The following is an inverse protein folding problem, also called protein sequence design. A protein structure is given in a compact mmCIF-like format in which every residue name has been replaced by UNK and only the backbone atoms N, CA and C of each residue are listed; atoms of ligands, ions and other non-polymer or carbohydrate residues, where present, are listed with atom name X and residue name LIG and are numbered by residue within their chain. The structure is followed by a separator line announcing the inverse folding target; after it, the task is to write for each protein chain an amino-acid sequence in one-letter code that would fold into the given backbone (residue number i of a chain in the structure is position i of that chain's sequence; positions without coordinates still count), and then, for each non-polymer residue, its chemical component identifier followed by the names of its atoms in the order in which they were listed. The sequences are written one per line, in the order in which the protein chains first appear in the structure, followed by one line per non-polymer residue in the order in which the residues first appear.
data_IF_884624651252
#
_entry.id   IF_884624651252
#
_cell.length_a   1.000
_cell.length_b   1.000
_cell.length_c   1.000
_cell.angle_alpha   90.00
_cell.angle_beta   90.00
_cell.angle_gamma   90.00
#
_symmetry.space_group_name_H-M   'P 1'
#
loop_
_entity.id
_entity.type
_entity.pdbx_description
1 polymer ?
#
# COMPACT_ATOMS: atom_id res chain seq x y z
N UNK A 1 -6.90 -24.48 -22.16
CA UNK A 1 -7.34 -23.64 -23.59
C UNK A 1 -7.89 -21.72 -23.17
N UNK A 2 -8.86 -22.11 -23.01
CA UNK A 2 -9.94 -21.15 -22.77
C UNK A 2 -9.37 -20.25 -21.63
N UNK A 3 -8.72 -20.54 -20.39
CA UNK A 3 -8.52 -19.69 -19.45
C UNK A 3 -7.15 -18.92 -19.43
N UNK A 4 -6.16 -19.95 -20.31
CA UNK A 4 -5.03 -19.24 -20.29
C UNK A 4 -5.31 -17.87 -21.57
N UNK A 5 -6.01 -18.44 -22.53
CA UNK A 5 -6.08 -17.62 -23.68
C UNK A 5 -7.33 -16.32 -23.33
N UNK A 6 -8.08 -16.29 -22.25
CA UNK A 6 -8.87 -15.25 -21.45
C UNK A 6 -7.61 -14.38 -20.29
N UNK A 7 -6.83 -14.81 -20.20
CA UNK A 7 -5.69 -14.29 -18.79
C UNK A 7 -5.11 -13.57 -19.92
N UNK A 8 -4.82 -14.14 -20.49
CA UNK A 8 -3.73 -13.24 -21.73
C UNK A 8 -4.07 -12.25 -22.26
N UNK A 9 -5.60 -11.72 -22.60
CA UNK A 9 -6.02 -10.79 -23.21
C UNK A 9 -6.38 -10.09 -21.99
N UNK A 10 -7.06 -10.24 -20.53
CA UNK A 10 -7.07 -9.36 -19.47
C UNK A 10 -5.58 -9.09 -19.23
N UNK A 11 -4.56 -9.90 -19.40
CA UNK A 11 -3.26 -8.76 -19.27
C UNK A 11 -3.00 -7.67 -20.18
N UNK A 12 -3.23 -8.22 -21.79
CA UNK A 12 -3.14 -7.01 -22.54
C UNK A 12 -3.76 -6.06 -22.45
N UNK A 13 -5.18 -5.87 -21.54
CA UNK A 13 -5.94 -5.30 -21.41
C UNK A 13 -5.96 -4.16 -20.36
N UNK A 14 -4.95 -4.26 -19.08
CA UNK A 14 -4.29 -4.42 -17.85
C UNK A 14 -3.14 -3.29 -18.51
N UNK A 15 -2.30 -4.01 -19.24
CA UNK A 15 -1.24 -3.41 -19.27
C UNK A 15 -1.68 -1.71 -20.36
N UNK A 16 -2.54 -1.82 -21.28
CA UNK A 16 -2.77 -0.80 -22.00
C UNK A 16 -3.55 0.34 -21.18
N UNK A 17 -4.54 -0.03 -20.09
CA UNK A 17 -5.15 1.07 -18.92
C UNK A 17 -3.80 1.73 -18.20
N UNK A 18 -3.14 0.98 -17.47
CA UNK A 18 -1.40 1.60 -17.19
C UNK A 18 -0.99 2.27 -18.06
N UNK A 19 -0.92 2.30 -18.94
CA UNK A 19 -0.55 2.73 -20.25
C UNK A 19 -1.02 4.13 -20.07
N UNK A 20 -2.30 4.29 -20.53
CA UNK A 20 -3.47 4.98 -21.23
C UNK A 20 -3.34 6.03 -19.50
N UNK A 21 -3.56 5.24 -18.18
CA UNK A 21 -3.64 6.20 -17.26
C UNK A 21 -2.45 6.68 -16.57
N UNK A 22 -1.25 6.26 -17.11
CA UNK A 22 0.50 6.86 -17.05
C UNK A 22 0.02 8.45 -17.92
N UNK A 23 -0.23 8.13 -19.43
CA UNK A 23 -0.02 9.18 -20.03
C UNK A 23 -1.16 10.04 -19.48
N UNK A 24 -2.12 10.17 -19.24
CA UNK A 24 -3.51 10.77 -18.69
C UNK A 24 -3.04 12.01 -17.85
N UNK A 25 -1.88 11.23 -16.67
CA UNK A 25 -1.56 11.56 -15.58
C UNK A 25 -0.43 12.65 -16.51
N UNK A 26 0.90 12.14 -16.43
CA UNK A 26 1.33 13.61 -17.37
C UNK A 26 0.88 14.48 -18.17
N UNK A 27 -0.52 13.90 -18.70
CA UNK A 27 -1.13 15.38 -19.35
C UNK A 27 -1.75 16.36 -18.71
N UNK A 28 -2.23 15.69 -17.33
CA UNK A 28 -3.55 16.67 -16.79
C UNK A 28 -2.39 17.39 -15.91
N UNK A 29 -1.26 16.57 -15.52
CA UNK A 29 -0.42 17.49 -15.01
C UNK A 29 0.85 18.70 -15.66
N UNK A 30 0.57 18.02 -16.78
CA UNK A 30 0.96 19.01 -18.27
C UNK A 30 2.96 19.10 -17.66
N UNK A 31 3.30 17.62 -17.98
CA UNK A 31 4.89 17.43 -17.19
C UNK A 31 5.07 15.98 -18.74
N UNK A 32 6.07 16.96 -19.48
CA UNK A 32 6.64 16.68 -20.69
C UNK A 32 7.89 15.37 -20.49
N UNK A 33 8.22 14.75 -21.65
CA UNK A 33 10.00 13.93 -21.40
C UNK A 33 10.26 13.23 -20.62
N UNK A 34 9.33 12.27 -19.40
CA UNK A 34 9.49 11.43 -18.77
C UNK A 34 9.90 9.94 -19.76
N UNK A 35 11.03 9.09 -19.43
CA UNK A 35 11.15 8.06 -19.52
C UNK A 35 9.82 7.34 -19.48
N UNK A 36 9.67 6.24 -21.18
CA UNK A 36 8.40 5.75 -21.19
C UNK A 36 7.98 4.91 -20.14
N UNK A 37 8.85 4.52 -19.32
CA UNK A 37 8.85 3.37 -18.23
C UNK A 37 8.49 3.85 -16.96
N UNK A 38 8.70 5.33 -16.17
CA UNK A 38 8.47 5.76 -15.70
C UNK A 38 6.97 6.42 -15.19
N UNK A 39 6.49 6.81 -17.16
CA UNK A 39 4.97 6.57 -17.25
C UNK A 39 4.40 5.33 -17.59
N UNK A 40 4.85 4.52 -17.07
CA UNK A 40 4.16 3.31 -17.46
C UNK A 40 3.86 2.76 -15.97
N UNK A 41 4.95 3.31 -14.71
CA UNK A 41 5.00 3.06 -13.16
C UNK A 41 3.98 4.38 -12.81
N UNK A 42 4.01 5.02 -13.23
CA UNK A 42 2.81 5.75 -12.78
C UNK A 42 1.19 5.26 -13.12
N UNK A 43 1.39 5.06 -14.25
CA UNK A 43 0.19 3.75 -14.69
C UNK A 43 0.11 3.09 -13.64
N UNK A 44 1.03 2.23 -13.01
CA UNK A 44 0.46 1.09 -12.41
C UNK A 44 -0.05 1.67 -10.41
N UNK A 45 0.50 3.03 -10.20
CA UNK A 45 -0.51 3.41 -9.21
C UNK A 45 -1.83 3.61 -9.28
N UNK A 46 -2.17 3.58 -10.80
CA UNK A 46 -3.77 3.43 -10.65
C UNK A 46 -4.56 2.47 -9.78
N UNK A 47 -3.62 1.23 -9.82
CA UNK A 47 -4.12 0.02 -9.19
C UNK A 47 -3.83 0.28 -7.64
N UNK A 48 -2.94 1.26 -7.10
CA UNK A 48 -2.44 1.26 -5.81
C UNK A 48 -3.55 2.36 -5.25
N UNK A 49 -3.35 1.74 -3.90
CA UNK A 49 -4.13 2.73 -3.02
C UNK A 49 -3.63 2.48 -1.59
N UNK A 50 -2.94 3.90 -0.61
CA UNK A 50 -2.26 3.96 0.13
C UNK A 50 -3.42 4.92 1.16
N UNK A 51 -3.54 4.34 2.07
CA UNK A 51 -4.24 5.07 3.20
C UNK A 51 -5.83 5.31 2.95
N UNK A 52 -6.46 4.74 2.05
CA UNK A 52 -7.60 4.79 1.33
C UNK A 52 -7.54 5.95 0.35
N UNK A 53 -6.62 6.43 0.01
CA UNK A 53 -6.67 7.25 -0.83
C UNK A 53 -5.54 6.48 -2.56
N UNK A 54 -6.14 6.77 -3.99
CA UNK A 54 -5.62 5.94 -5.29
C UNK A 54 -4.09 6.89 -5.24
N UNK A 55 -3.22 5.95 -5.11
CA UNK A 55 -2.00 7.00 -4.98
C UNK A 55 -1.28 7.41 -6.62
N UNK A 56 -2.22 7.22 -7.50
CA UNK A 56 -1.95 7.95 -9.24
C UNK A 56 -2.67 9.06 -8.79
N UNK A 57 -3.88 9.41 -8.47
CA UNK A 57 -4.55 10.91 -7.92
C UNK A 57 -4.31 11.30 -6.73
N UNK A 58 -3.70 11.12 -5.91
CA UNK A 58 -2.63 11.61 -4.68
C UNK A 58 -1.79 12.38 -5.23
N UNK A 59 -0.45 11.87 -6.68
CA UNK A 59 0.53 12.20 -6.57
C UNK A 59 0.35 13.14 -8.19
N UNK A 60 -1.22 12.85 -8.56
CA UNK A 60 -1.56 14.31 -9.41
C UNK A 60 -1.70 15.41 -8.50
N UNK A 61 -2.39 15.02 -7.43
CA UNK A 61 -2.94 16.49 -7.25
C UNK A 61 -1.76 17.20 -6.12
N UNK A 62 -0.74 16.33 -5.71
CA UNK A 62 0.70 16.86 -5.19
C UNK A 62 0.89 17.84 -6.44
N UNK A 63 1.03 16.99 -7.10
CA UNK A 63 1.89 17.76 -8.88
C UNK A 63 1.04 19.56 -8.31
N UNK A 64 -0.29 19.13 -8.67
CA UNK A 64 -0.92 20.48 -8.78
C UNK A 64 -0.83 21.61 -7.66
N UNK A 65 -1.30 21.36 -6.35
CA UNK A 65 -0.95 21.82 -5.47
C UNK A 65 0.79 22.23 -5.27
N UNK A 66 1.56 21.60 -5.42
CA UNK A 66 3.30 21.76 -5.16
C UNK A 66 3.63 23.25 -6.39
N UNK A 67 2.85 22.98 -7.42
CA UNK A 67 2.74 23.96 -8.93
C UNK A 67 2.12 25.09 -8.26
N UNK A 68 0.86 25.08 -8.08
CA UNK A 68 0.30 26.27 -7.12
C UNK A 68 1.44 27.37 -6.08
N UNK A 69 1.30 26.75 -5.55
CA UNK A 69 2.85 27.26 -4.51
C UNK A 69 4.01 27.77 -4.62
N UNK A 70 4.34 27.00 -5.81
CA UNK A 70 5.98 27.16 -6.99
C UNK A 70 5.24 28.83 -7.86
N UNK A 71 4.53 28.81 -8.34
CA UNK A 71 3.83 30.27 -9.24
C UNK A 71 3.79 31.18 -8.21
N UNK A 72 3.27 30.70 -6.68
CA UNK A 72 3.27 32.26 -5.62
C UNK A 72 4.54 32.70 -5.43
N UNK A 73 5.47 31.69 -4.97
CA UNK A 73 7.04 32.20 -4.86
C UNK A 73 7.40 31.95 -5.85
N UNK A 74 7.19 32.18 -7.14
CA UNK A 74 7.89 32.50 -8.47
C UNK A 74 9.27 31.43 -8.85
N UNK A 75 9.19 30.47 -7.87
CA UNK A 75 9.85 29.00 -8.19
C UNK A 75 9.84 28.50 -9.54
N UNK A 76 10.55 27.18 -9.84
CA UNK A 76 10.22 26.44 -10.91
C UNK A 76 9.27 25.62 -10.94
N UNK A 77 8.25 25.76 -11.95
CA UNK A 77 7.00 25.09 -11.51
C UNK A 77 7.20 23.70 -12.42
N UNK A 78 7.81 24.26 -13.43
CA UNK A 78 7.85 22.76 -14.22
C UNK A 78 8.71 21.69 -13.51
N UNK A 79 9.82 22.16 -12.74
CA UNK A 79 10.50 21.01 -12.19
C UNK A 79 9.56 20.63 -10.56
N UNK A 80 9.12 21.42 -10.50
CA UNK A 80 8.30 21.16 -9.36
C UNK A 80 7.00 20.06 -9.57
N UNK A 81 6.34 20.63 -10.22
CA UNK A 81 5.36 19.28 -11.27
C UNK A 81 5.94 17.89 -11.38
N UNK A 82 7.37 17.94 -12.08
CA UNK A 82 8.00 16.97 -12.49
C UNK A 82 8.27 15.53 -10.67
N UNK A 83 8.75 16.50 -10.19
CA UNK A 83 9.19 16.02 -8.24
C UNK A 83 7.91 15.28 -8.12
N UNK A 84 6.82 16.22 -8.25
CA UNK A 84 5.72 16.35 -7.15
C UNK A 84 4.59 14.74 -7.87
N UNK A 85 5.30 14.84 -9.03
CA UNK A 85 4.06 13.62 -9.79
C UNK A 85 5.05 11.92 -9.30
N UNK A 86 6.26 12.42 -9.29
CA UNK A 86 7.01 11.14 -9.22
C UNK A 86 7.26 11.00 -7.94
N UNK A 87 6.93 11.66 -6.81
CA UNK A 87 7.74 11.34 -5.62
C UNK A 87 7.45 10.15 -4.83
N UNK A 88 6.59 9.73 -5.04
CA UNK A 88 5.49 7.99 -4.46
C UNK A 88 5.78 6.77 -5.65
N UNK A 89 6.55 6.99 -6.57
CA UNK A 89 6.72 6.62 -7.74
C UNK A 89 7.50 5.09 -7.03
N UNK A 90 7.79 4.89 -6.38
CA UNK A 90 8.24 3.37 -5.25
C UNK A 90 7.23 2.78 -5.22
N UNK A 91 6.37 3.13 -5.30
CA UNK A 91 4.82 2.17 -4.70
C UNK A 91 4.34 1.26 -5.25
N UNK A 92 4.56 1.56 -6.83
CA UNK A 92 4.38 0.76 -8.08
C UNK A 92 5.36 -0.23 -8.04
N UNK A 93 6.32 -0.47 -7.18
CA UNK A 93 7.28 -2.10 -7.64
C UNK A 93 8.06 -2.02 -6.07
N UNK A 94 6.80 -1.39 -4.42
CA UNK A 94 7.23 -2.01 -3.17
C UNK A 94 7.18 -2.95 -2.33
N UNK A 95 6.52 -4.01 -3.34
CA UNK A 95 6.31 -5.06 -3.26
C UNK A 95 7.17 -6.37 -3.40
N UNK A 96 8.06 -5.80 -4.45
CA UNK A 96 8.68 -6.77 -5.32
C UNK A 96 10.30 -6.36 -5.10
N UNK A 97 10.75 -5.48 -4.35
CA UNK A 97 11.74 -4.92 -3.75
C UNK A 97 12.13 -4.36 -2.18
N UNK A 98 13.17 -4.85 -1.78
CA UNK A 98 13.31 -4.70 -0.12
C UNK A 98 13.50 -3.10 0.34
N UNK A 99 13.21 -2.34 0.62
CA UNK A 99 13.07 -0.60 0.89
C UNK A 99 12.55 0.30 1.18
N UNK A 100 12.44 1.28 1.70
CA UNK A 100 11.41 2.41 1.51
C UNK A 100 11.35 2.78 0.11
N UNK A 101 9.93 3.00 0.42
CA UNK A 101 9.23 3.38 -1.49
C UNK A 101 9.97 4.68 -1.95
N UNK A 102 10.44 5.66 -1.13
CA UNK A 102 11.62 6.84 -1.18
C UNK A 102 12.60 6.19 -1.55
N UNK A 103 13.31 5.39 -0.90
CA UNK A 103 14.54 5.07 -1.78
C UNK A 103 14.30 4.65 -3.31
N UNK A 104 13.44 3.36 -3.05
CA UNK A 104 12.74 3.07 -4.54
C UNK A 104 12.62 3.57 -5.23
N UNK A 105 12.09 4.62 -5.02
CA UNK A 105 11.76 5.83 -6.00
C UNK A 105 13.03 6.33 -6.60
N UNK A 106 13.42 6.75 -5.69
CA UNK A 106 14.43 7.24 -6.45
C UNK A 106 15.79 6.80 -7.12
N UNK A 107 16.09 5.35 -6.58
CA UNK A 107 16.88 4.89 -7.58
C UNK A 107 15.93 4.75 -9.29
N UNK A 108 14.96 4.17 -9.22
CA UNK A 108 14.30 4.21 -10.53
C UNK A 108 14.40 5.48 -11.00
N UNK A 109 13.91 6.60 -10.49
CA UNK A 109 13.86 7.80 -11.43
C UNK A 109 15.74 7.82 -11.68
N UNK A 110 16.90 7.94 -10.80
CA UNK A 110 18.06 8.34 -11.20
C UNK A 110 18.14 7.11 -12.36
N UNK A 111 17.58 5.67 -12.20
CA UNK A 111 18.51 4.58 -13.38
C UNK A 111 17.94 5.68 -14.67
N UNK A 112 16.67 6.11 -14.85
CA UNK A 112 15.60 6.47 -15.75
C UNK A 112 16.78 8.23 -16.24
N UNK A 113 16.99 8.25 -15.54
CA UNK A 113 17.91 10.04 -15.80
C UNK A 113 17.09 10.55 -15.34
N UNK A 114 16.83 10.74 -14.55
CA UNK A 114 16.11 11.98 -13.74
C UNK A 114 17.35 12.97 -12.95
N UNK A 115 16.84 14.49 -12.65
CA UNK A 115 17.97 14.79 -12.34
C UNK A 115 18.01 15.03 -10.41
N UNK A 116 19.50 15.05 -10.32
CA UNK A 116 19.38 15.02 -8.21
C UNK A 116 18.32 15.97 -7.94
N UNK A 117 18.25 17.18 -8.22
CA UNK A 117 16.85 17.74 -7.41
C UNK A 117 15.61 16.95 -7.55
N UNK A 118 15.36 16.49 -8.95
CA UNK A 118 13.74 15.82 -8.65
C UNK A 118 14.29 14.57 -7.60
N UNK A 119 15.11 13.91 -7.83
CA UNK A 119 15.78 12.41 -6.74
C UNK A 119 16.05 13.13 -5.38
N UNK A 120 16.03 14.40 -5.31
CA UNK A 120 15.83 14.90 -3.81
C UNK A 120 14.38 15.00 -3.56
N UNK A 121 13.43 15.73 -4.15
CA UNK A 121 12.20 16.03 -3.78
C UNK A 121 11.69 14.24 -3.61
N UNK A 122 12.07 13.49 -4.48
CA UNK A 122 11.16 11.88 -3.70
C UNK A 122 12.11 11.52 -3.14
N UNK A 123 13.32 12.02 -2.34
CA UNK A 123 13.88 10.93 -1.29
C UNK A 123 13.15 11.58 0.13
N UNK A 124 13.14 13.19 0.10
CA UNK A 124 12.94 14.39 1.57
C UNK A 124 11.85 14.62 1.86
N UNK A 125 10.74 13.87 0.93
CA UNK A 125 8.96 14.26 1.11
C UNK A 125 8.61 14.20 2.37
N UNK A 126 8.85 12.69 2.58
CA UNK A 126 8.37 12.28 4.30
C UNK A 126 9.48 13.06 5.55
N UNK A 127 10.74 13.42 4.72
CA UNK A 127 11.48 14.00 5.59
C UNK A 127 12.64 13.12 6.37
N UNK A 128 12.56 12.21 5.62
CA UNK A 128 13.88 10.96 6.03
C UNK A 128 15.29 11.77 5.70
N UNK A 129 15.64 12.14 4.70
CA UNK A 129 16.55 13.16 4.06
C UNK A 129 16.53 14.83 3.60
N UNK A 130 17.58 15.31 4.05
CA UNK A 130 16.97 17.29 4.42
C UNK A 130 16.95 17.47 2.68
N UNK A 131 15.67 18.53 2.28
CA UNK A 131 14.93 18.95 1.39
C UNK A 131 16.87 19.85 0.89
N UNK A 132 16.76 19.83 -0.58
CA UNK A 132 18.29 20.51 -1.17
C UNK A 132 17.82 21.54 -1.67
N UNK A 133 16.66 21.88 -2.55
CA UNK A 133 16.17 23.15 -2.78
C UNK A 133 14.69 23.64 -2.46
N UNK A 134 14.31 25.10 -2.79
CA UNK A 134 13.01 25.24 -1.97
C UNK A 134 11.76 24.36 -2.55
N UNK A 135 12.02 23.75 -3.78
CA UNK A 135 10.78 23.09 -4.60
C UNK A 135 10.94 21.79 -3.73
N UNK A 136 11.44 21.04 -3.59
CA UNK A 136 11.43 19.51 -2.52
C UNK A 136 10.59 19.92 -1.61
N UNK A 137 11.04 21.52 -0.51
CA UNK A 137 10.25 21.44 0.50
C UNK A 137 8.72 22.11 0.13
N UNK A 138 8.43 22.41 -0.74
CA UNK A 138 6.90 22.74 -1.44
C UNK A 138 6.22 21.57 -1.98
N UNK A 139 7.10 20.26 -2.61
CA UNK A 139 6.77 18.47 -2.51
C UNK A 139 6.14 17.86 -1.13
N UNK A 140 7.28 17.93 -0.26
CA UNK A 140 6.44 17.97 1.16
C UNK A 140 5.54 18.03 1.69
N UNK A 141 5.48 19.58 1.66
CA UNK A 141 4.26 20.62 2.02
C UNK A 141 3.01 20.15 1.21
N UNK A 142 3.01 19.71 0.03
CA UNK A 142 1.88 19.30 -0.98
C UNK A 142 1.06 18.07 -0.96
N UNK A 143 2.47 16.87 -0.56
CA UNK A 143 1.90 15.66 0.32
C UNK A 143 1.31 15.69 1.52
N UNK A 144 1.88 16.51 2.23
CA UNK A 144 0.75 16.41 3.57
C UNK A 144 -0.38 17.38 3.67
N UNK A 145 -0.59 18.28 2.69
CA UNK A 145 -1.71 18.70 2.53
C UNK A 145 -2.77 17.97 1.47
N UNK A 146 -2.30 17.24 0.71
CA UNK A 146 -3.23 16.31 0.08
C UNK A 146 -3.55 15.16 0.82
N UNK A 147 -2.38 14.83 1.41
CA UNK A 147 -2.75 13.89 2.80
C UNK A 147 -3.72 14.52 3.97
N UNK A 148 -3.77 15.38 4.54
CA UNK A 148 -4.22 16.03 5.46
C UNK A 148 -5.66 16.21 4.93
N UNK A 149 -6.49 16.15 3.85
CA UNK A 149 -7.56 16.85 3.75
C UNK A 149 -8.89 15.52 4.03
N UNK A 150 -10.04 16.58 4.99
CA UNK A 150 -10.87 15.97 5.62
C UNK A 150 -11.47 14.83 4.22
N UNK A 151 -11.62 13.40 4.94
CA UNK A 151 -11.97 12.45 3.76
C UNK A 151 -10.93 11.77 2.73
N UNK A 152 -9.65 12.32 2.98
CA UNK A 152 -8.70 11.92 1.79
C UNK A 152 -7.95 10.68 2.59
N UNK A 153 -7.65 10.55 3.37
CA UNK A 153 -7.17 9.32 4.61
C UNK A 153 -8.20 9.02 5.50
N UNK A 154 -9.20 7.61 5.03
CA UNK A 154 -9.86 7.30 5.85
C UNK A 154 -8.86 6.47 6.91
N UNK A 155 -8.21 7.95 7.88
CA UNK A 155 -7.70 7.11 9.32
C UNK A 155 -8.37 6.08 9.99
N UNK A 156 -10.11 5.75 9.99
CA UNK A 156 -10.31 4.74 10.46
C UNK A 156 -10.50 3.79 9.81
N UNK A 157 -9.89 3.47 8.22
CA UNK A 157 -9.57 1.77 7.73
C UNK A 157 -8.56 2.04 7.82
N UNK A 158 -7.35 2.63 7.69
CA UNK A 158 -6.06 1.94 8.36
C UNK A 158 -5.62 1.23 9.85
N UNK A 159 -6.42 2.33 10.96
CA UNK A 159 -6.14 2.22 12.17
C UNK A 159 -6.77 0.73 12.50
N UNK A 160 -8.67 0.68 11.46
CA UNK A 160 -9.00 -0.87 11.85
C UNK A 160 -8.20 -1.65 10.62
N UNK A 161 -7.43 -1.47 9.72
CA UNK A 161 -6.91 -2.71 8.98
C UNK A 161 -5.49 -3.25 9.75
N UNK A 162 -5.21 -1.85 10.42
CA UNK A 162 -3.43 -2.59 11.39
C UNK A 162 -4.20 -3.22 12.64
N UNK A 163 -5.33 -3.04 13.18
CA UNK A 163 -5.79 -3.55 14.24
C UNK A 163 -6.02 -5.30 13.38
N UNK A 164 -6.99 -5.31 12.42
CA UNK A 164 -7.34 -6.88 12.05
C UNK A 164 -5.73 -7.74 12.04
N UNK A 165 -4.83 -6.95 11.05
CA UNK A 165 -3.55 -7.86 11.07
C UNK A 165 -2.70 -7.84 12.91
N UNK A 166 -3.07 -7.15 13.58
CA UNK A 166 -2.36 -7.43 15.00
C UNK A 166 -3.53 -8.50 15.65
N UNK A 167 -4.20 -8.60 15.18
CA UNK A 167 -5.28 -10.00 16.12
C UNK A 167 -4.89 -11.15 15.33
N UNK A 168 -4.34 -11.19 14.01
CA UNK A 168 -4.21 -12.45 13.32
C UNK A 168 -2.65 -12.64 13.87
N UNK A 169 -1.62 -11.96 13.81
CA UNK A 169 -0.19 -11.77 14.45
C UNK A 169 -0.24 -12.67 15.83
N UNK A 170 -1.44 -11.78 16.85
CA UNK A 170 -0.82 -12.42 18.37
C UNK A 170 -1.75 -13.83 18.19
N UNK A 171 -2.91 -14.48 17.26
CA UNK A 171 -3.48 -15.97 16.94
C UNK A 171 -2.14 -16.75 16.77
N UNK A 172 -1.10 -16.15 15.38
CA UNK A 172 -0.37 -16.64 14.88
C UNK A 172 1.35 -16.92 16.15
N UNK A 173 1.07 -16.40 17.02
CA UNK A 173 2.18 -16.35 17.84
C UNK A 173 2.13 -17.72 18.75
N UNK A 174 1.34 -18.33 18.51
CA UNK A 174 0.54 -19.42 19.62
C UNK A 174 1.38 -21.05 18.57
N UNK A 175 1.63 -21.94 19.42
CA UNK A 175 2.39 -23.08 19.18
C UNK A 175 1.18 -24.23 18.16
N UNK A 176 1.30 -24.39 17.08
CA UNK A 176 0.91 -24.94 16.07
C UNK A 176 -1.02 -24.73 15.43
N UNK A 177 -1.16 -23.20 15.31
CA UNK A 177 -1.15 -22.11 14.39
C UNK A 177 -1.25 -22.31 13.59
N UNK A 178 -2.13 -22.93 12.16
CA UNK A 178 -1.53 -23.16 10.78
C UNK A 178 -1.92 -21.21 10.18
N UNK A 179 -2.87 -20.70 10.65
CA UNK A 179 -3.51 -19.48 10.15
C UNK A 179 -4.70 -19.03 10.99
N UNK A 180 -4.40 -18.32 11.09
CA UNK A 180 -5.13 -16.77 12.20
C UNK A 180 -6.32 -15.87 10.88
N UNK A 181 -7.66 -15.46 11.07
CA UNK A 181 -8.31 -14.54 10.14
C UNK A 181 -9.30 -13.81 10.88
N UNK A 182 -9.04 -12.57 10.78
CA UNK A 182 -9.93 -11.62 11.62
C UNK A 182 -10.73 -11.40 10.45
N UNK A 183 -12.35 -11.44 11.21
CA UNK A 183 -13.59 -11.38 10.69
C UNK A 183 -14.62 -11.01 10.95
N UNK A 184 -16.13 -10.91 10.37
CA UNK A 184 -16.96 -10.16 11.12
C UNK A 184 -17.02 -8.62 11.93
N UNK A 185 -15.61 -7.60 10.85
CA UNK A 185 -14.81 -6.64 11.49
C UNK A 185 -14.18 -6.63 12.48
N UNK A 186 -13.07 -8.18 12.86
CA UNK A 186 -12.79 -7.78 13.85
C UNK A 186 -13.46 -8.33 14.85
N UNK A 187 -14.52 -8.54 14.84
CA UNK A 187 -15.12 -9.75 15.99
C UNK A 187 -15.28 -10.54 16.11
N UNK A 188 -15.06 -11.28 15.25
CA UNK A 188 -14.55 -12.94 15.81
C UNK A 188 -13.31 -13.16 14.85
N UNK A 189 -12.03 -13.97 15.45
CA UNK A 189 -10.70 -14.72 15.12
C UNK A 189 -10.92 -15.65 14.60
N UNK A 190 -10.96 -16.24 13.78
CA UNK A 190 -10.80 -17.96 13.12
C UNK A 190 -9.13 -18.66 13.13
N UNK A 191 -9.14 -19.47 13.94
CA UNK A 191 -7.70 -19.86 13.88
C UNK A 191 -7.86 -21.49 13.65
N UNK A 192 -7.42 -22.02 12.79
CA UNK A 192 -6.72 -22.75 12.11
C UNK A 192 -5.78 -23.62 12.56
N UNK A 193 -5.96 -24.57 13.31
CA UNK A 193 -4.66 -25.31 13.93
C UNK A 193 -4.38 -26.74 13.22
N UNK A 194 -3.26 -27.12 13.09
CA UNK A 194 -2.71 -28.81 13.03
C UNK A 194 -3.12 -29.78 13.79
N UNK A 195 -4.48 -30.03 13.22
CA UNK A 195 -5.09 -31.16 13.38
C UNK A 195 -4.22 -32.29 13.94
N UNK A 196 -3.27 -33.02 13.83
CA UNK A 196 -2.60 -34.02 14.39
C UNK A 196 -1.31 -33.48 15.35
N UNK A 197 -1.64 -32.45 15.33
CA UNK A 197 -0.96 -31.85 16.96
C UNK A 197 -1.75 -30.95 18.02
N UNK A 198 -2.74 -30.85 17.80
CA UNK A 198 -3.64 -30.85 18.67
C UNK A 198 -4.73 -31.73 19.01
N UNK A 199 -5.41 -32.07 20.10
CA UNK A 199 -6.47 -32.44 20.40
C UNK A 199 -7.43 -31.79 21.08
N UNK A 200 -9.06 -32.09 21.60
CA UNK A 200 -9.73 -31.43 21.66
C UNK A 200 -9.65 -30.46 23.09
N UNK A 201 -9.14 -30.96 23.51
CA UNK A 201 -8.59 -30.45 24.98
C UNK A 201 -7.71 -29.07 25.01
N UNK A 202 -7.03 -29.26 24.04
CA UNK A 202 -5.67 -28.48 23.88
C UNK A 202 -6.38 -27.29 23.01
N UNK A 203 -7.20 -27.35 22.14
CA UNK A 203 -8.46 -26.31 21.50
C UNK A 203 -8.92 -25.83 22.06
N UNK A 204 -9.96 -25.89 22.81
CA UNK A 204 -10.67 -25.27 23.72
C UNK A 204 -9.61 -24.39 24.73
N UNK A 205 -8.62 -25.11 25.33
CA UNK A 205 -7.73 -24.41 25.96
C UNK A 205 -6.82 -23.21 25.50
N UNK A 206 -6.60 -23.85 24.01
CA UNK A 206 -6.05 -22.29 23.04
C UNK A 206 -7.41 -21.64 22.54
N UNK A 207 -8.27 -21.80 22.16
CA UNK A 207 -9.29 -20.53 22.46
C UNK A 207 -9.29 -19.55 23.37
N UNK A 208 -9.58 -20.24 24.54
CA UNK A 208 -9.72 -19.46 26.17
C UNK A 208 -7.93 -18.64 26.16
N UNK A 209 -7.01 -18.80 25.92
CA UNK A 209 -5.79 -18.80 26.03
C UNK A 209 -5.76 -17.36 24.91
N UNK A 210 -5.71 -17.45 23.72
CA UNK A 210 -5.55 -16.35 22.36
C UNK A 210 -6.62 -15.05 23.24
N UNK A 211 -8.11 -15.91 23.22
CA UNK A 211 -8.97 -14.41 23.56
C UNK A 211 -8.26 -13.54 24.61
N UNK A 212 -8.20 -14.44 25.52
CA UNK A 212 -7.12 -13.77 26.89
C UNK A 212 -5.73 -12.91 26.50
N UNK A 213 -5.06 -13.15 25.72
CA UNK A 213 -4.07 -12.45 25.00
C UNK A 213 -4.41 -11.45 24.27
N UNK A 214 -5.69 -11.47 23.64
CA UNK A 214 -6.10 -10.29 22.68
C UNK A 214 -6.36 -9.29 23.69
N UNK A 215 -7.03 -9.08 24.50
CA UNK A 215 -8.23 -8.47 26.11
C UNK A 215 -6.37 -7.94 26.54
N UNK A 216 -5.73 -8.50 26.78
CA UNK A 216 -4.41 -8.08 27.61
C UNK A 216 -3.30 -7.33 26.13
N UNK A 217 -3.22 -7.12 24.96
CA UNK A 217 -2.79 -6.90 24.38
C UNK A 217 -3.10 -5.51 23.27
N UNK A 218 -4.39 -5.75 23.82
CA UNK A 218 -5.65 -4.73 22.26
C UNK A 218 -6.86 -4.38 23.53
N UNK A 219 -6.64 -3.22 23.40
CA UNK A 219 -7.81 -2.47 24.13
C UNK A 219 -9.28 -3.03 23.08
N UNK A 220 -10.15 -3.65 23.55
CA UNK A 220 -11.19 -4.06 22.45
C UNK A 220 -12.73 -3.18 23.19
N UNK A 221 -13.26 -2.45 22.42
CA UNK A 221 -14.89 -2.40 22.87
C UNK A 221 -15.41 -3.34 22.27
N UNK A 222 -15.81 -4.21 23.65
CA UNK A 222 -17.03 -5.18 23.67
C UNK A 222 -16.63 -6.78 23.06
N UNK A 223 -17.42 -7.38 23.25
CA UNK A 223 -17.14 -8.88 22.89
C UNK A 223 -16.36 -9.68 21.96
N UNK A 224 -15.33 -10.09 22.00
CA UNK A 224 -14.46 -10.49 20.72
C UNK A 224 -14.51 -12.22 20.92
N UNK A 225 -14.72 -12.78 19.79
CA UNK A 225 -15.29 -14.43 19.71
C UNK A 225 -13.73 -14.67 18.99
N UNK A 226 -12.99 -15.68 20.05
CA UNK A 226 -12.11 -17.03 19.24
C UNK A 226 -12.76 -17.76 18.66
N UNK A 227 -12.42 -18.79 17.83
CA UNK A 227 -13.22 -20.14 16.79
C UNK A 227 -12.15 -20.57 16.53
N UNK A 228 -11.48 -21.59 17.60
CA UNK A 228 -10.70 -23.01 16.78
C UNK A 228 -10.99 -23.76 15.94
N UNK A 229 -10.21 -24.03 14.93
CA UNK A 229 -10.76 -24.90 14.27
C UNK A 229 -9.96 -25.89 13.45
N UNK A 230 -10.06 -27.25 14.04
CA UNK A 230 -9.46 -28.28 13.68
C UNK A 230 -10.08 -29.11 12.83
N UNK A 231 -9.75 -29.14 11.36
CA UNK A 231 -10.14 -30.32 10.18
C UNK A 231 -9.10 -31.11 10.14
N UNK A 232 -9.90 -32.33 9.59
CA UNK A 232 -9.05 -33.16 9.09
C UNK A 232 -9.85 -33.83 7.71
N UNK A 233 -9.27 -33.31 6.63
CA UNK A 233 -10.46 -33.98 5.21
C UNK A 233 -9.41 -34.90 4.62
N UNK A 234 -10.47 -36.22 4.49
CA UNK A 234 -9.90 -37.62 3.45
C UNK A 234 -10.44 -37.62 2.77
N UNK A 235 -9.94 -37.80 1.54
CA UNK A 235 -11.07 -38.09 0.43
C UNK A 235 -10.43 -39.41 -0.73
N UNK A 236 -11.16 -40.11 -0.83
CA UNK A 236 -11.45 -41.45 -1.65
C UNK A 236 -11.90 -41.33 -3.04
N UNK A 237 -11.89 -42.09 -4.01
CA UNK A 237 -12.09 -41.94 -5.22
C UNK A 237 -12.23 -43.48 -5.12
N UNK A 238 -13.89 -43.78 -5.31
CA UNK A 238 -14.45 -45.15 -5.75
C UNK A 238 -14.17 -45.20 -7.64
N UNK A 239 -13.99 -46.07 -8.25
CA UNK A 239 -14.00 -46.41 -9.59
C UNK A 239 -15.68 -46.89 -10.12
#
# INVERSE_FOLDING_TARGET
ARIEELYEKSKEEIEKIIKEAGQEATFRVGVMGLHPELVKLLGKLRFRTSYGQNVLEHSIEVALLAALMASELNLDVEKVKRGALLHDIGKAVDHEVEGSHTVIGAELARRYGEKEDIINMILSHHGEVEPTTPEAVLVGAADALSAARPGARRETLENYIRRLMKLEEIAMKFKYVEKAYAIQAGREVRVIVEPDKIDDAMADKLAYDIAKKIEEELEYPGVLKVVVIREKRSVAYAK
#
